data_IF_373880710149
#
_entry.id   IF_373880710149
#
_cell.length_a   1.000
_cell.length_b   1.000
_cell.length_c   1.000
_cell.angle_alpha   90.00
_cell.angle_beta   90.00
_cell.angle_gamma   90.00
#
_symmetry.space_group_name_H-M   'P 1'
#
loop_
_entity.id
_entity.type
_entity.pdbx_description
1 polymer ?
#
# COMPACT_ATOMS: atom_id res chain seq x y z
N UNK A 1 -21.78 18.87 12.62
CA UNK A 1 -20.51 19.67 11.92
C UNK A 1 -20.11 18.02 12.31
N UNK A 2 -19.40 16.59 11.99
CA UNK A 2 -18.55 15.60 12.35
C UNK A 2 -17.86 14.82 11.54
N UNK A 3 -17.75 15.55 10.37
CA UNK A 3 -17.30 15.10 8.87
C UNK A 3 -16.05 15.54 8.22
N UNK A 4 -15.75 16.68 9.06
CA UNK A 4 -14.31 17.16 9.02
C UNK A 4 -13.16 16.89 9.68
N UNK A 5 -13.54 16.33 10.72
CA UNK A 5 -12.27 15.59 11.67
C UNK A 5 -12.12 14.60 11.48
N UNK A 6 -13.37 13.29 10.19
CA UNK A 6 -12.60 12.01 10.35
C UNK A 6 -12.15 11.62 8.68
N UNK A 7 -12.48 12.94 8.25
CA UNK A 7 -11.39 12.97 6.72
C UNK A 7 -10.47 13.77 6.73
N UNK A 8 -9.87 14.68 7.85
CA UNK A 8 -8.70 15.02 8.10
C UNK A 8 -7.92 13.96 8.92
N UNK A 9 -8.27 13.29 9.21
CA UNK A 9 -7.72 11.42 9.78
C UNK A 9 -7.04 10.81 8.72
N UNK A 10 -8.22 10.58 8.01
CA UNK A 10 -8.16 9.62 6.99
C UNK A 10 -7.01 10.33 5.69
N UNK A 11 -6.78 11.18 5.72
CA UNK A 11 -6.23 12.18 4.48
C UNK A 11 -4.35 11.84 5.68
N UNK A 12 -4.47 11.79 6.45
CA UNK A 12 -3.23 12.56 7.15
C UNK A 12 -3.11 10.05 7.01
N UNK A 13 -3.88 9.85 7.53
CA UNK A 13 -2.92 8.45 7.35
C UNK A 13 -2.86 7.96 6.18
N UNK A 14 -3.35 8.36 5.03
CA UNK A 14 -3.02 7.93 3.74
C UNK A 14 -1.69 8.70 3.64
N UNK A 15 -1.41 10.19 3.79
CA UNK A 15 -0.16 10.99 3.85
C UNK A 15 1.07 10.20 4.21
N UNK A 16 0.37 9.69 5.29
CA UNK A 16 1.82 8.82 6.07
C UNK A 16 2.47 7.70 5.51
N UNK A 17 1.24 7.02 5.00
CA UNK A 17 2.25 5.74 4.45
C UNK A 17 2.51 6.09 2.73
N UNK A 18 2.02 6.90 1.96
CA UNK A 18 2.45 7.75 0.97
C UNK A 18 4.07 8.16 1.46
N UNK A 19 4.21 8.77 2.38
CA UNK A 19 5.37 9.15 2.68
C UNK A 19 6.81 8.30 3.30
N UNK A 20 6.09 7.24 3.22
CA UNK A 20 6.94 5.72 3.25
C UNK A 20 7.15 5.48 2.08
N UNK A 21 6.19 5.10 1.08
CA UNK A 21 6.31 4.77 0.34
C UNK A 21 6.84 4.91 -1.02
N UNK A 22 6.56 6.08 -1.01
CA UNK A 22 7.47 6.62 -1.89
C UNK A 22 9.34 6.87 -1.84
N UNK A 23 9.86 7.61 -1.04
CA UNK A 23 10.97 6.73 -0.78
C UNK A 23 11.74 5.92 -0.97
N UNK A 24 10.90 4.58 -0.32
CA UNK A 24 11.33 3.76 -0.71
C UNK A 24 11.21 3.22 -1.99
N UNK A 25 10.29 3.57 -2.94
CA UNK A 25 10.20 2.96 -4.36
C UNK A 25 11.66 4.11 -5.06
N UNK A 26 11.64 5.19 -4.80
CA UNK A 26 13.10 5.94 -5.43
C UNK A 26 14.18 5.09 -4.96
N UNK A 27 14.17 5.06 -3.92
CA UNK A 27 15.71 3.86 -3.22
C UNK A 27 15.70 2.86 -3.69
N UNK A 28 14.75 2.14 -4.07
CA UNK A 28 14.97 0.86 -4.84
C UNK A 28 15.22 0.71 -6.44
N UNK A 29 14.67 1.98 -6.83
CA UNK A 29 15.00 2.34 -7.83
C UNK A 29 16.51 2.42 -8.52
N UNK A 30 17.06 2.70 -7.52
CA UNK A 30 18.35 3.54 -7.59
C UNK A 30 18.21 4.88 -8.26
N UNK A 31 16.82 5.73 -7.97
CA UNK A 31 16.57 7.00 -8.26
C UNK A 31 18.08 8.13 -8.02
N UNK A 32 17.96 7.82 -6.42
CA UNK A 32 18.90 8.74 -6.72
C UNK A 32 20.70 8.84 -6.79
N UNK A 33 21.66 7.12 -6.90
CA UNK A 33 22.42 6.68 -7.59
C UNK A 33 22.69 7.63 -8.67
N UNK A 34 21.22 7.82 -10.17
CA UNK A 34 20.75 8.02 -10.97
C UNK A 34 21.23 9.98 -10.93
N UNK A 35 21.02 10.64 -9.81
CA UNK A 35 20.97 12.13 -9.56
C UNK A 35 21.44 12.47 -8.77
N UNK A 36 23.01 12.51 -8.94
CA UNK A 36 23.34 13.33 -7.94
C UNK A 36 23.43 14.62 -7.72
N UNK A 37 22.90 15.10 -8.59
CA UNK A 37 22.55 17.13 -8.67
C UNK A 37 21.18 17.07 -7.33
N UNK A 38 20.93 16.18 -6.91
CA UNK A 38 19.72 16.35 -5.79
C UNK A 38 20.12 15.71 -4.50
N UNK A 39 21.70 15.43 -4.50
CA UNK A 39 22.11 15.19 -3.41
C UNK A 39 22.13 16.17 -2.11
N UNK A 40 22.03 15.93 -1.14
CA UNK A 40 21.74 17.73 -0.59
C UNK A 40 23.11 18.26 -0.06
N UNK A 41 24.57 17.95 -0.38
CA UNK A 41 25.44 19.08 -0.44
C UNK A 41 25.84 19.57 -1.79
N UNK A 42 25.16 19.19 -2.97
CA UNK A 42 24.48 19.79 -3.87
C UNK A 42 23.42 20.91 -4.19
N UNK A 43 22.55 20.67 -2.88
CA UNK A 43 21.21 21.77 -2.87
C UNK A 43 22.11 22.79 -2.17
N UNK A 44 21.71 24.01 -1.95
CA UNK A 44 22.36 25.11 -1.30
C UNK A 44 20.79 24.80 0.30
N UNK A 45 20.03 24.90 -0.40
CA UNK A 45 18.72 24.83 0.63
C UNK A 45 18.82 23.62 1.42
N UNK A 46 19.57 22.80 1.49
CA UNK A 46 19.94 21.38 2.40
C UNK A 46 21.09 21.00 2.56
N UNK A 47 22.33 21.77 2.73
CA UNK A 47 23.55 22.29 3.07
C UNK A 47 23.54 22.07 4.75
N UNK A 48 22.40 22.50 5.38
CA UNK A 48 22.12 22.38 6.73
C UNK A 48 20.98 22.03 7.26
N UNK A 49 20.60 21.57 6.26
CA UNK A 49 19.26 20.64 6.94
C UNK A 49 19.79 19.41 7.22
N UNK A 50 19.35 18.95 8.73
CA UNK A 50 19.22 17.62 8.83
C UNK A 50 19.08 16.63 8.14
N UNK A 51 19.74 15.67 7.80
CA UNK A 51 19.55 14.46 6.55
C UNK A 51 18.22 13.73 7.29
N UNK A 52 16.46 13.79 6.61
CA UNK A 52 15.30 13.27 6.93
C UNK A 52 15.92 11.93 7.25
N UNK A 53 15.72 11.56 8.60
CA UNK A 53 16.16 10.24 9.16
C UNK A 53 14.83 9.31 8.89
N UNK A 54 14.77 9.09 7.24
CA UNK A 54 13.68 8.09 6.66
C UNK A 54 14.67 6.76 7.27
N UNK A 55 14.07 5.74 7.67
CA UNK A 55 14.68 4.45 7.74
C UNK A 55 13.99 3.84 6.50
N UNK A 56 15.45 3.59 5.66
CA UNK A 56 14.85 2.82 4.25
C UNK A 56 15.15 1.54 4.84
N UNK A 57 13.86 0.63 4.68
CA UNK A 57 14.58 -0.47 5.06
C UNK A 57 14.31 -1.35 3.99
N UNK A 58 15.64 -2.63 3.35
CA UNK A 58 15.24 -3.65 2.41
C UNK A 58 15.17 -4.69 2.93
N UNK A 59 13.29 -5.03 2.73
CA UNK A 59 13.12 -6.47 3.05
C UNK A 59 13.31 -7.48 2.09
N UNK A 60 14.12 -8.16 2.36
CA UNK A 60 14.75 -9.90 1.85
C UNK A 60 13.72 -10.89 1.67
N UNK A 61 13.62 -11.83 1.01
CA UNK A 61 12.81 -12.79 1.03
C UNK A 61 12.04 -12.52 0.96
N UNK A 62 10.92 -11.62 0.38
CA UNK A 62 9.78 -11.64 -0.09
C UNK A 62 9.49 -12.61 -0.65
N UNK A 63 8.22 -12.88 -0.81
CA UNK A 63 7.13 -13.72 -1.74
C UNK A 63 6.96 -13.38 -3.12
N UNK A 64 8.03 -14.21 -3.72
CA UNK A 64 7.80 -13.14 -5.46
C UNK A 64 6.61 -14.28 -6.78
N UNK A 65 6.31 -13.43 -7.30
CA UNK A 65 5.64 -13.95 -8.29
C UNK A 65 6.47 -14.99 -8.97
N UNK A 66 6.34 -16.49 -9.65
CA UNK A 66 6.74 -17.37 -10.48
C UNK A 66 7.27 -16.20 -11.47
N UNK A 67 8.51 -16.81 -12.17
CA UNK A 67 9.56 -15.93 -13.54
C UNK A 67 8.52 -16.28 -14.74
N UNK A 68 7.30 -17.51 -14.93
CA UNK A 68 6.78 -17.64 -16.04
C UNK A 68 5.25 -16.42 -15.29
N UNK A 69 5.16 -16.05 -14.39
CA UNK A 69 3.63 -15.21 -14.34
C UNK A 69 3.91 -13.79 -14.91
N UNK A 70 2.58 -12.97 -14.86
CA UNK A 70 2.51 -11.87 -15.36
C UNK A 70 1.93 -11.22 -14.40
N UNK A 71 1.83 -11.74 -12.62
CA UNK A 71 1.29 -11.01 -11.57
C UNK A 71 1.88 -10.27 -11.06
N UNK A 72 2.94 -9.35 -11.64
CA UNK A 72 3.99 -7.69 -11.06
C UNK A 72 3.21 -7.09 -10.66
N UNK A 73 2.03 -6.90 -11.08
CA UNK A 73 0.78 -5.67 -10.09
C UNK A 73 0.04 -6.09 -9.24
N UNK A 74 -0.32 -7.47 -9.27
CA UNK A 74 -0.96 -8.02 -8.09
C UNK A 74 0.24 -7.90 -6.84
N UNK A 75 1.47 -8.43 -6.69
CA UNK A 75 1.93 -8.55 -6.46
C UNK A 75 2.83 -7.14 -5.33
N UNK A 76 2.60 -6.13 -6.45
CA UNK A 76 2.59 -4.79 -6.15
C UNK A 76 1.58 -4.43 -4.84
N UNK A 77 0.44 -4.42 -5.69
CA UNK A 77 -1.12 -4.24 -4.94
C UNK A 77 -0.99 -4.74 -3.34
N UNK A 78 -0.47 -5.82 -3.52
CA UNK A 78 -1.03 -7.00 -1.99
C UNK A 78 0.24 -6.02 -1.38
N UNK A 79 1.54 -6.19 -1.87
CA UNK A 79 2.77 -5.53 -0.12
C UNK A 79 2.20 -4.18 -0.05
N UNK A 80 1.41 -3.25 -1.00
CA UNK A 80 0.98 -1.38 -0.42
C UNK A 80 0.14 -2.32 0.39
N UNK A 81 -0.88 -3.26 0.08
CA UNK A 81 -2.07 -3.74 1.28
C UNK A 81 -1.50 -3.89 2.43
N UNK A 82 -0.64 -4.86 2.24
CA UNK A 82 0.35 -5.54 3.91
C UNK A 82 0.92 -3.96 4.40
N UNK A 83 1.56 -3.91 3.82
CA UNK A 83 2.44 -2.37 4.76
C UNK A 83 1.53 -1.16 5.10
N UNK A 84 0.80 -1.22 4.36
CA UNK A 84 -0.47 -0.35 4.73
C UNK A 84 -1.32 -0.80 5.65
N UNK A 85 -1.43 -1.79 6.27
CA UNK A 85 -1.88 -2.76 7.34
C UNK A 85 -0.89 -2.79 8.46
N UNK A 86 0.14 -1.92 8.15
CA UNK A 86 1.98 -1.94 9.30
C UNK A 86 2.21 -4.28 9.20
N UNK A 87 1.89 -4.74 8.67
CA UNK A 87 2.92 -5.83 7.83
C UNK A 87 3.94 -5.71 7.23
N UNK A 88 5.39 -5.61 8.21
CA UNK A 88 6.39 -5.23 7.37
C UNK A 88 7.14 -6.75 7.39
N UNK A 89 6.96 -7.89 7.83
CA UNK A 89 7.91 -9.24 7.93
C UNK A 89 6.59 -9.92 6.91
N UNK A 90 6.98 -10.21 5.49
CA UNK A 90 6.17 -10.66 4.58
C UNK A 90 6.76 -12.23 4.26
N UNK A 91 8.19 -12.44 4.98
CA UNK A 91 9.33 -13.45 4.16
C UNK A 91 8.61 -14.77 4.18
N UNK A 92 7.81 -15.26 5.07
CA UNK A 92 6.63 -16.64 5.63
C UNK A 92 5.37 -16.40 5.36
N UNK A 93 5.02 -15.33 4.28
CA UNK A 93 3.57 -15.32 3.90
C UNK A 93 3.19 -16.00 2.61
N UNK A 94 2.72 -16.98 2.81
CA UNK A 94 1.98 -17.98 1.64
C UNK A 94 1.20 -17.07 1.11
N UNK A 95 1.62 -16.72 -0.56
CA UNK A 95 0.58 -15.83 -1.03
C UNK A 95 0.04 -16.67 -2.55
N UNK A 96 -1.63 -16.96 -1.73
CA UNK A 96 -2.69 -17.42 -3.26
C UNK A 96 -2.61 -16.58 -4.29
N UNK A 97 -1.81 -16.47 -5.02
CA UNK A 97 -1.75 -15.31 -6.08
C UNK A 97 -3.41 -15.53 -7.38
N UNK A 98 -4.12 -16.67 -6.58
CA UNK A 98 -5.45 -16.73 -7.77
C UNK A 98 -6.75 -16.26 -6.66
N UNK A 99 -6.45 -16.32 -5.80
CA UNK A 99 -7.15 -16.06 -4.09
C UNK A 99 -7.37 -14.34 -4.70
N UNK A 100 -6.24 -13.45 -4.58
CA UNK A 100 -5.88 -12.49 -4.43
C UNK A 100 -6.12 -11.72 -5.81
N UNK A 101 -5.94 -12.41 -7.16
CA UNK A 101 -6.35 -11.85 -8.33
C UNK A 101 -7.86 -11.91 -8.51
N UNK A 102 -8.78 -12.76 -7.98
CA UNK A 102 -10.30 -13.12 -7.61
C UNK A 102 -10.89 -11.92 -7.61
N UNK A 103 -10.20 -11.53 -5.67
CA UNK A 103 -10.41 -10.28 -4.79
C UNK A 103 -10.64 -9.03 -5.38
N UNK A 104 -9.44 -8.86 -5.99
CA UNK A 104 -8.90 -7.66 -6.92
C UNK A 104 -9.63 -7.31 -7.83
N UNK A 105 -9.92 -8.45 -9.07
CA UNK A 105 -10.73 -7.82 -9.79
C UNK A 105 -12.36 -7.83 -9.36
N UNK A 106 -12.44 -8.59 -8.85
CA UNK A 106 -14.14 -7.80 -8.15
C UNK A 106 -14.14 -6.41 -7.47
N UNK A 107 -12.91 -6.32 -6.57
CA UNK A 107 -13.00 -4.58 -6.48
C UNK A 107 -12.92 -3.91 -7.65
N UNK A 108 -12.13 -4.16 -8.64
CA UNK A 108 -11.91 -3.17 -9.77
C UNK A 108 -13.07 -3.22 -10.56
N UNK A 109 -13.50 -4.47 -10.83
CA UNK A 109 -14.82 -4.60 -11.38
C UNK A 109 -16.22 -3.69 -10.81
N UNK A 110 -16.20 -3.95 -9.33
CA UNK A 110 -17.34 -3.28 -8.53
C UNK A 110 -17.18 -1.85 -8.52
N UNK A 111 -16.38 -0.69 -8.45
CA UNK A 111 -15.51 0.34 -8.74
C UNK A 111 -15.71 0.71 -10.12
N UNK A 112 -15.58 -0.05 -11.19
CA UNK A 112 -16.00 0.36 -12.53
C UNK A 112 -17.25 0.45 -13.04
N UNK A 113 -17.80 -0.39 -12.74
CA UNK A 113 -19.27 -0.40 -12.73
C UNK A 113 -20.07 0.78 -11.51
N UNK A 114 -19.90 1.02 -10.36
CA UNK A 114 -20.21 2.11 -9.58
C UNK A 114 -19.89 3.58 -10.85
N UNK A 115 -18.73 3.57 -11.33
CA UNK A 115 -18.02 4.90 -11.72
C UNK A 115 -18.97 5.06 -13.07
N UNK A 116 -19.15 3.78 -13.74
CA UNK A 116 -20.09 3.88 -14.78
C UNK A 116 -21.92 4.07 -14.92
N UNK A 117 -22.28 3.76 -13.92
CA UNK A 117 -23.48 4.07 -13.25
C UNK A 117 -23.64 5.53 -12.67
N UNK A 118 -23.22 5.79 -12.53
CA UNK A 118 -22.81 7.55 -11.79
C UNK A 118 -22.66 8.21 -12.77
N UNK A 119 -22.14 8.07 -14.29
CA UNK A 119 -21.55 9.07 -14.95
C UNK A 119 -20.13 9.56 -14.99
N UNK A 120 -19.70 9.22 -13.67
CA UNK A 120 -18.73 10.04 -12.89
C UNK A 120 -16.76 9.93 -13.98
N UNK A 121 -17.08 11.33 -14.74
CA UNK A 121 -15.88 11.40 -15.54
C UNK A 121 -14.54 11.99 -14.49
N UNK A 122 -14.37 11.88 -13.47
CA UNK A 122 -13.16 11.61 -12.70
C UNK A 122 -13.21 11.55 -11.23
N UNK A 123 -12.11 10.83 -10.51
CA UNK A 123 -12.42 10.05 -9.20
C UNK A 123 -13.15 10.97 -7.92
N UNK A 124 -12.87 11.95 -8.01
CA UNK A 124 -13.40 13.15 -6.94
C UNK A 124 -14.91 12.91 -7.14
N UNK A 125 -15.62 12.76 -8.15
CA UNK A 125 -17.18 12.95 -8.27
C UNK A 125 -17.26 11.31 -8.07
N UNK A 126 -16.68 10.35 -8.29
CA UNK A 126 -17.03 8.86 -7.92
C UNK A 126 -17.21 9.59 -6.56
N UNK A 127 -15.85 9.89 -5.84
CA UNK A 127 -15.92 9.91 -4.43
C UNK A 127 -16.71 10.11 -3.35
N UNK A 128 -17.21 11.22 -4.23
CA UNK A 128 -17.98 12.48 -3.50
C UNK A 128 -19.26 12.03 -3.51
N UNK A 129 -20.25 11.10 -4.56
CA UNK A 129 -21.36 10.60 -4.97
C UNK A 129 -21.14 9.34 -4.33
N UNK A 130 -20.57 8.73 -4.17
CA UNK A 130 -20.50 7.14 -3.19
C UNK A 130 -20.32 7.49 -1.38
N UNK A 131 -19.49 8.58 -1.85
CA UNK A 131 -19.54 9.42 0.04
C UNK A 131 -21.21 10.25 0.46
N UNK A 132 -21.59 10.80 -0.36
CA UNK A 132 -22.83 11.07 -0.35
C UNK A 132 -24.40 10.10 -0.10
N UNK A 133 -23.77 9.41 -0.98
CA UNK A 133 -25.05 7.70 -1.14
C UNK A 133 -25.02 6.54 0.10
N UNK A 134 -23.88 6.82 -0.06
CA UNK A 134 -23.39 5.56 1.17
C UNK A 134 -22.30 5.72 2.62
N UNK A 135 -22.70 7.57 2.84
CA UNK A 135 -21.76 7.79 3.55
C UNK A 135 -19.84 7.26 3.09
N UNK A 136 -19.24 8.22 4.21
CA UNK A 136 -17.63 8.43 3.75
C UNK A 136 -17.28 6.71 3.65
N UNK A 137 -15.98 6.67 2.92
CA UNK A 137 -15.40 5.43 2.38
C UNK A 137 -15.41 4.37 3.28
N UNK A 138 -16.78 3.44 3.44
CA UNK A 138 -17.34 2.20 4.36
C UNK A 138 -15.73 1.81 4.26
N UNK A 139 -14.89 1.67 4.43
CA UNK A 139 -14.34 0.52 4.92
C UNK A 139 -15.34 -0.15 5.58
N UNK A 140 -15.53 -1.87 4.56
CA UNK A 140 -16.18 -2.71 5.33
C UNK A 140 -15.76 -3.12 6.37
N UNK A 141 -16.15 -2.98 7.96
CA UNK A 141 -15.74 -3.26 8.85
C UNK A 141 -15.62 -4.92 8.89
N UNK A 142 -16.51 -5.84 8.02
CA UNK A 142 -16.63 -6.87 7.65
C UNK A 142 -15.45 -8.17 7.71
N UNK A 143 -14.62 -6.98 7.10
CA UNK A 143 -13.44 -7.77 7.65
C UNK A 143 -12.22 -7.15 8.26
N UNK A 144 -12.17 -6.18 9.02
CA UNK A 144 -11.32 -5.27 9.88
C UNK A 144 -11.34 -6.23 11.09
N UNK A 145 -11.74 -7.27 11.84
CA UNK A 145 -11.52 -8.03 13.06
C UNK A 145 -10.82 -9.26 12.94
N UNK A 146 -10.49 -9.58 12.17
CA UNK A 146 -10.37 -11.34 11.83
C UNK A 146 -9.17 -11.43 11.40
N UNK A 147 -7.92 -10.73 11.83
CA UNK A 147 -6.82 -11.51 11.57
C UNK A 147 -6.77 -12.91 11.30
N UNK A 148 -7.52 -13.41 11.48
CA UNK A 148 -7.35 -15.47 11.36
C UNK A 148 -7.51 -16.02 9.73
N UNK A 149 -7.94 -14.65 8.93
CA UNK A 149 -8.05 -14.96 7.50
C UNK A 149 -6.48 -14.73 6.93
N UNK A 150 -5.40 -13.91 7.88
CA UNK A 150 -4.05 -14.09 7.62
C UNK A 150 -3.30 -15.12 8.27
N UNK A 151 -2.42 -15.98 7.59
CA UNK A 151 -1.64 -16.80 8.30
C UNK A 151 -0.87 -16.70 9.44
N UNK A 152 -0.86 -17.03 10.17
CA UNK A 152 -0.12 -16.93 11.43
C UNK A 152 1.28 -17.56 11.30
N UNK A 153 2.36 -16.46 11.28
CA UNK A 153 3.66 -17.68 10.87
C UNK A 153 3.40 -18.55 12.24
N UNK A 154 3.34 -19.99 11.60
CA UNK A 154 3.70 -21.05 12.65
C UNK A 154 5.06 -20.72 13.09
N UNK A 155 5.50 -20.56 14.11
CA UNK A 155 7.17 -21.08 14.89
C UNK A 155 7.07 -22.63 14.43
N UNK A 156 8.04 -23.23 13.75
CA UNK A 156 8.38 -24.40 14.02
C UNK A 156 9.34 -24.64 15.07
N UNK A 157 9.14 -24.98 15.98
CA UNK A 157 10.47 -25.83 17.46
C UNK A 157 11.01 -26.31 16.15
N UNK A 158 12.30 -25.78 15.98
CA UNK A 158 13.57 -26.53 15.65
C UNK A 158 13.80 -28.12 16.08
N UNK A 159 13.22 -29.12 15.93
CA UNK A 159 13.90 -30.38 16.93
C UNK A 159 15.74 -30.28 16.06
N UNK A 160 16.15 -29.98 17.25
CA UNK A 160 17.96 -29.88 16.94
C UNK A 160 18.04 -31.62 17.39
N UNK A 161 18.73 -32.06 16.63
CA UNK A 161 19.50 -33.55 16.01
C UNK A 161 20.81 -32.89 15.68
#
# INVERSE_FOLDING_TARGET
MLGGDLHTKNVEKAVDKLGTIIPLFLASTRFYDKRLEIYPNKLPAYVDKPQSKLKVVSIKNVPQQDSSSSDCGLYTCLFVEYISNEVFDMCYVDIDAKYHRQRYATIIWHYGKIKNDYGAINESKVTRTVASKFGGPRIAKEHAQDISNYPTPRAQRSNLR
#
